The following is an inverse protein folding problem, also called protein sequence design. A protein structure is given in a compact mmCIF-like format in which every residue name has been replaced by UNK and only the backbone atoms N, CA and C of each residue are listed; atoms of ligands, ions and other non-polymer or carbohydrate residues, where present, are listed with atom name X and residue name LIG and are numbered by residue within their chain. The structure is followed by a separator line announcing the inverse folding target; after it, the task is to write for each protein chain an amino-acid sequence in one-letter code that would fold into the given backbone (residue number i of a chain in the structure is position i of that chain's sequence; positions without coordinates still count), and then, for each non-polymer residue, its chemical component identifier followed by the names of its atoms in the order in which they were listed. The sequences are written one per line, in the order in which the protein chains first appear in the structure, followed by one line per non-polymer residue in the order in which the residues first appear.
data_IF_591558648615
#
_entry.id   IF_591558648615
#
_cell.length_a   1.000
_cell.length_b   1.000
_cell.length_c   1.000
_cell.angle_alpha   90.00
_cell.angle_beta   90.00
_cell.angle_gamma   90.00
#
_symmetry.space_group_name_H-M   'P 1'
#
loop_
_entity.id
_entity.type
_entity.pdbx_description
1 polymer ?
#
# COMPACT_ATOMS: atom_id res chain seq x y z
N UNK A 1 3.63 -11.52 -25.55
CA UNK A 1 2.55 -11.09 -24.45
C UNK A 1 3.05 -9.87 -23.59
N UNK A 2 4.27 -9.98 -22.75
CA UNK A 2 5.11 -8.99 -22.26
C UNK A 2 4.88 -7.33 -22.91
N UNK A 3 5.29 -7.86 -24.46
CA UNK A 3 5.88 -6.36 -24.79
C UNK A 3 4.43 -5.43 -25.34
N UNK A 4 3.49 -6.29 -25.40
CA UNK A 4 2.11 -5.80 -25.36
C UNK A 4 1.46 -5.13 -24.50
N UNK A 5 1.89 -5.29 -22.92
CA UNK A 5 1.23 -4.80 -21.91
C UNK A 5 2.07 -3.34 -21.17
N UNK A 6 3.68 -3.35 -22.31
CA UNK A 6 4.16 -2.75 -21.38
C UNK A 6 4.03 -1.15 -22.26
N UNK A 7 3.91 -0.20 -20.85
CA UNK A 7 3.29 0.94 -21.82
C UNK A 7 1.98 0.91 -22.21
N UNK A 8 1.09 0.58 -21.60
CA UNK A 8 -0.13 0.80 -21.77
C UNK A 8 -1.14 1.12 -20.71
N UNK A 9 -0.48 2.70 -20.28
CA UNK A 9 -0.73 3.62 -19.58
C UNK A 9 -0.72 5.08 -19.93
N UNK A 10 -1.61 6.16 -19.81
CA UNK A 10 -1.74 7.31 -19.96
C UNK A 10 -1.40 8.22 -18.39
N UNK A 11 -1.92 7.23 -17.05
CA UNK A 11 -1.61 7.63 -15.55
C UNK A 11 -1.42 7.00 -15.06
N UNK A 12 -1.12 7.20 -13.82
CA UNK A 12 -1.46 6.18 -12.51
C UNK A 12 -2.16 6.44 -11.95
N UNK A 13 -3.39 5.86 -11.69
CA UNK A 13 -4.57 5.91 -10.41
C UNK A 13 -4.43 5.25 -9.46
N UNK A 14 -4.31 6.16 -8.42
CA UNK A 14 -3.77 5.44 -6.85
C UNK A 14 -4.51 5.70 -5.91
N UNK A 15 -5.37 4.90 -5.12
CA UNK A 15 -6.06 4.49 -3.76
C UNK A 15 -5.00 4.63 -2.59
N UNK A 16 -5.18 5.47 -1.66
CA UNK A 16 -4.10 5.20 -0.86
C UNK A 16 -4.73 5.47 0.65
N UNK A 17 -4.92 4.73 1.93
CA UNK A 17 -6.04 5.00 3.15
C UNK A 17 -4.88 4.74 4.19
N UNK A 18 -3.81 3.98 4.45
CA UNK A 18 -2.75 3.51 5.41
C UNK A 18 -1.93 3.18 4.81
N UNK A 19 -0.86 2.78 6.24
CA UNK A 19 0.16 2.24 6.25
C UNK A 19 0.12 1.02 6.91
N UNK A 20 1.22 -0.07 6.62
CA UNK A 20 1.45 -1.14 7.40
C UNK A 20 3.45 -1.33 7.89
N UNK A 21 3.45 -1.63 9.17
CA UNK A 21 4.48 -2.05 9.42
C UNK A 21 5.03 -3.74 9.19
N UNK A 22 5.47 -3.43 8.17
CA UNK A 22 6.30 -4.92 7.41
C UNK A 22 7.52 -5.77 8.42
N UNK A 23 7.66 -7.36 8.71
CA UNK A 23 8.85 -8.02 9.20
C UNK A 23 8.80 -9.27 8.49
N UNK A 24 10.04 -9.67 8.31
CA UNK A 24 10.24 -11.00 7.84
C UNK A 24 9.71 -12.18 9.22
N UNK A 25 8.83 -13.08 7.98
CA UNK A 25 7.69 -14.47 8.99
C UNK A 25 8.45 -15.25 7.92
N UNK A 26 8.65 -16.63 8.57
CA UNK A 26 8.86 -17.76 7.74
C UNK A 26 7.42 -18.50 7.72
N UNK A 27 6.58 -18.57 7.44
CA UNK A 27 5.57 -19.29 6.98
C UNK A 27 5.44 -20.84 6.97
N UNK A 28 6.52 -20.99 6.58
CA UNK A 28 6.56 -22.63 6.35
C UNK A 28 6.27 -23.31 5.25
N UNK A 29 5.82 -24.53 5.31
CA UNK A 29 5.11 -24.92 4.01
C UNK A 29 3.71 -24.65 3.64
N UNK A 30 3.48 -23.73 4.23
CA UNK A 30 2.07 -22.53 4.32
C UNK A 30 1.54 -22.10 2.44
N UNK A 31 0.49 -22.67 1.90
CA UNK A 31 0.37 -22.29 0.80
C UNK A 31 -0.59 -21.01 0.68
N UNK A 32 -0.06 -19.50 0.89
CA UNK A 32 -0.74 -18.70 1.26
C UNK A 32 -0.19 -17.69 0.44
N UNK A 33 -0.78 -16.21 -0.11
CA UNK A 33 -0.18 -15.20 -0.09
C UNK A 33 1.13 -14.73 0.58
N UNK A 34 1.01 -14.28 2.11
CA UNK A 34 1.71 -14.06 2.84
C UNK A 34 2.69 -14.60 3.24
N UNK A 35 2.62 -15.92 2.94
CA UNK A 35 3.84 -17.07 2.88
C UNK A 35 4.79 -16.83 1.78
N UNK A 36 4.43 -16.60 0.76
CA UNK A 36 4.72 -16.14 -1.09
C UNK A 36 5.62 -14.89 -0.69
N UNK A 37 5.12 -13.85 -0.54
CA UNK A 37 5.70 -12.40 0.09
C UNK A 37 6.72 -12.94 1.11
N UNK A 38 6.61 -13.74 2.25
CA UNK A 38 7.39 -14.12 3.01
C UNK A 38 7.30 -12.83 4.01
N UNK A 39 6.34 -11.95 4.21
CA UNK A 39 6.05 -11.04 5.00
C UNK A 39 5.39 -11.26 6.07
N UNK A 40 5.16 -10.56 7.49
CA UNK A 40 3.90 -10.62 8.41
C UNK A 40 3.88 -8.87 8.41
N UNK A 41 2.60 -8.08 8.52
CA UNK A 41 2.34 -6.50 8.49
C UNK A 41 1.74 -6.65 10.24
N UNK A 42 1.70 -5.24 10.34
CA UNK A 42 0.94 -5.01 12.07
C UNK A 42 0.84 -3.75 11.97
N UNK A 43 0.22 -3.18 12.70
CA UNK A 43 -0.05 -1.46 12.59
C UNK A 43 0.45 -1.46 13.58
N UNK A 44 1.21 -0.01 13.91
CA UNK A 44 1.90 0.08 15.17
C UNK A 44 0.58 0.97 15.93
N UNK A 45 0.19 0.52 17.29
CA UNK A 45 -0.70 0.63 18.03
C UNK A 45 -0.65 2.21 18.44
N UNK A 46 0.46 2.98 18.68
CA UNK A 46 0.43 4.44 18.69
C UNK A 46 -0.48 5.56 17.70
N UNK A 47 -0.64 4.78 16.43
CA UNK A 47 -1.44 5.33 15.34
C UNK A 47 -2.88 5.54 15.57
N UNK A 48 -3.81 6.73 15.56
CA UNK A 48 -4.74 7.24 15.76
C UNK A 48 -5.52 6.41 14.63
N UNK A 49 -6.68 5.79 15.48
CA UNK A 49 -7.49 4.98 15.23
C UNK A 49 -8.62 5.45 13.95
N UNK A 50 -9.31 4.41 13.33
CA UNK A 50 -10.80 5.25 12.57
C UNK A 50 -11.77 4.02 12.65
N UNK A 51 -13.09 4.44 12.35
CA UNK A 51 -13.95 3.80 12.48
C UNK A 51 -13.70 2.18 11.65
N UNK A 52 -12.74 1.96 11.11
CA UNK A 52 -12.31 0.85 10.66
C UNK A 52 -11.26 0.41 11.00
N UNK A 53 -11.39 -0.81 11.83
CA UNK A 53 -9.89 -1.80 12.47
C UNK A 53 -9.04 -1.45 11.44
N UNK A 54 -8.46 -1.94 10.06
CA UNK A 54 -7.58 -1.47 9.31
C UNK A 54 -7.02 -0.50 8.82
N UNK A 55 -7.77 0.93 9.53
CA UNK A 55 -7.17 1.94 8.83
C UNK A 55 -6.97 2.59 9.74
N UNK A 56 -5.72 3.13 9.70
CA UNK A 56 -4.94 3.58 10.90
C UNK A 56 -4.32 5.13 9.83
N UNK A 57 -4.29 5.99 10.85
CA UNK A 57 -4.26 7.52 10.45
C UNK A 57 -2.21 7.49 9.99
N UNK A 58 -2.16 7.87 8.76
CA UNK A 58 0.05 7.65 8.39
C UNK A 58 -0.05 8.24 7.35
N UNK A 59 -0.59 9.72 7.55
CA UNK A 59 0.58 10.75 6.46
C UNK A 59 1.49 10.53 5.66
N UNK A 60 2.85 10.47 6.56
CA UNK A 60 4.22 9.96 6.19
C UNK A 60 4.05 9.54 5.42
N UNK A 61 3.42 8.22 5.07
CA UNK A 61 3.32 6.33 4.56
C UNK A 61 2.87 6.96 3.24
N UNK A 62 1.78 8.16 3.02
CA UNK A 62 1.32 8.50 1.57
C UNK A 62 2.39 9.44 0.70
N UNK A 63 3.47 10.26 1.65
CA UNK A 63 4.43 10.68 0.99
C UNK A 63 5.52 9.80 0.67
N UNK A 64 5.81 8.52 1.56
CA UNK A 64 6.86 7.48 1.43
C UNK A 64 6.44 6.68 -0.13
N UNK A 65 5.32 6.28 -0.47
CA UNK A 65 4.23 5.91 -1.37
C UNK A 65 4.48 5.81 -2.65
N UNK A 66 4.24 7.53 -2.61
CA UNK A 66 4.64 8.20 -3.84
C UNK A 66 5.60 8.31 -3.87
N UNK A 67 6.73 8.45 -3.31
CA UNK A 67 8.17 8.69 -3.90
C UNK A 67 8.53 7.51 -4.35
N UNK A 68 8.17 6.22 -3.83
CA UNK A 68 8.52 4.72 -4.11
C UNK A 68 7.83 4.82 -5.74
N UNK A 69 6.96 4.66 -5.85
CA UNK A 69 6.48 5.05 -7.51
C UNK A 69 7.44 5.77 -8.18
N UNK A 70 6.81 7.10 -7.99
CA UNK A 70 8.12 7.93 -9.07
C UNK A 70 9.71 7.45 -9.13
N UNK A 71 9.70 6.64 -8.16
CA UNK A 71 11.42 6.05 -8.19
C UNK A 71 11.58 5.10 -9.28
N UNK A 72 10.18 3.92 -8.64
CA UNK A 72 10.26 2.62 -9.51
C UNK A 72 9.63 2.70 -10.73
N UNK A 73 8.85 3.50 -11.05
CA UNK A 73 7.71 3.46 -12.10
C UNK A 73 8.19 4.46 -12.82
N UNK A 74 9.10 5.47 -12.46
CA UNK A 74 9.25 6.82 -13.76
C UNK A 74 7.98 7.83 -13.36
N UNK A 75 8.87 9.10 -13.56
CA UNK A 75 7.81 10.45 -12.81
C UNK A 75 6.48 10.88 -13.91
N UNK A 76 5.56 9.65 -13.86
CA UNK A 76 4.61 9.68 -14.40
C UNK A 76 3.43 10.44 -13.88
N UNK A 77 2.39 10.85 -14.57
CA UNK A 77 1.23 11.43 -13.68
C UNK A 77 0.37 10.71 -13.13
N UNK A 78 0.58 10.79 -11.52
CA UNK A 78 0.30 10.03 -10.69
C UNK A 78 -1.26 11.00 -9.86
N UNK A 79 -2.75 10.21 -10.03
CA UNK A 79 -3.88 10.99 -9.81
C UNK A 79 -4.46 9.99 -8.51
N UNK A 80 -4.89 10.96 -7.56
CA UNK A 80 -5.12 10.49 -6.12
C UNK A 80 -6.69 10.40 -6.54
N UNK A 81 -7.30 8.79 -7.00
CA UNK A 81 -8.51 8.64 -7.15
C UNK A 81 -9.72 8.34 -5.63
N UNK A 82 -8.32 7.66 -4.79
CA UNK A 82 -9.13 7.77 -3.65
C UNK A 82 -8.35 8.22 -2.27
N UNK A 83 -8.71 8.88 -1.13
CA UNK A 83 -8.32 9.11 0.22
C UNK A 83 -8.94 9.25 1.22
N UNK A 84 -9.45 9.03 2.28
CA UNK A 84 -10.28 9.18 3.41
C UNK A 84 -10.25 8.33 4.23
N UNK A 85 -10.88 8.32 5.41
CA UNK A 85 -10.96 8.14 6.33
C UNK A 85 -12.21 7.98 7.43
N UNK A 86 -12.70 6.80 8.42
CA UNK A 86 -14.03 6.30 8.38
C UNK A 86 -13.92 6.85 9.75
N UNK A 87 -15.49 7.10 10.07
CA UNK A 87 -15.75 7.19 11.65
C UNK A 87 -16.43 6.24 12.19
N UNK A 88 -16.67 5.94 13.41
CA UNK A 88 -17.83 5.04 14.16
C UNK A 88 -18.81 6.29 14.33
N UNK A 89 -20.15 5.40 13.56
CA UNK A 89 -21.26 6.21 13.90
C UNK A 89 -21.58 5.71 15.54
#
# INVERSE_FOLDING_TARGET
EVARIKGTHDYFGFNHYTTVLAYKVDYKDLEHYDADRGAGTVTDPTWLDSGSFWLKVTPVGFRKILNFIKEEYGDHPIYITENGVSERG
#
